data_IF_764670022385
#
_entry.id   IF_764670022385
#
_cell.length_a   1.000
_cell.length_b   1.000
_cell.length_c   1.000
_cell.angle_alpha   90.00
_cell.angle_beta   90.00
_cell.angle_gamma   90.00
#
_symmetry.space_group_name_H-M   'P 1'
#
loop_
_entity.id
_entity.type
_entity.pdbx_description
1 polymer ?
#
# COMPACT_ATOMS: atom_id res chain seq x y z
N UNK A 1 -0.61 31.84 20.57
CA UNK A 1 -1.06 30.65 20.95
C UNK A 1 -1.65 30.30 19.66
N UNK A 2 -1.03 29.68 18.51
CA UNK A 2 -1.45 29.35 17.16
C UNK A 2 -0.78 27.98 16.62
N UNK A 3 -0.01 28.00 17.41
CA UNK A 3 1.42 26.93 16.64
C UNK A 3 0.51 25.54 16.81
N UNK A 4 -0.11 25.27 17.71
CA UNK A 4 -0.33 23.59 18.05
C UNK A 4 -1.67 23.31 17.48
N UNK A 5 -2.25 24.29 16.57
CA UNK A 5 -3.65 23.35 16.18
C UNK A 5 -3.28 22.87 14.46
N UNK A 6 -1.95 23.16 14.25
CA UNK A 6 -1.57 22.60 12.73
C UNK A 6 -1.23 21.60 12.49
N UNK A 7 -0.13 21.22 13.56
CA UNK A 7 0.59 19.26 13.57
C UNK A 7 -0.85 18.72 13.75
N UNK A 8 -1.84 18.56 14.13
CA UNK A 8 -2.89 17.71 14.19
C UNK A 8 -3.72 17.96 13.12
N UNK A 9 -3.46 18.80 11.84
CA UNK A 9 -4.01 18.60 10.65
C UNK A 9 -2.88 18.43 9.51
N UNK A 10 -1.95 18.07 10.01
CA UNK A 10 -0.22 17.86 8.80
C UNK A 10 -0.75 16.87 8.21
N UNK A 11 -1.59 15.76 8.35
CA UNK A 11 -1.68 14.79 7.50
C UNK A 11 -2.56 14.86 6.59
N UNK A 12 -2.64 15.55 6.77
CA UNK A 12 -4.46 16.04 5.48
C UNK A 12 -3.65 17.07 4.32
N UNK A 13 -2.74 18.14 4.95
CA UNK A 13 -1.72 18.70 3.93
C UNK A 13 -0.26 18.02 3.50
N UNK A 14 0.39 17.20 4.18
CA UNK A 14 1.35 16.67 3.44
C UNK A 14 1.06 15.37 2.27
N UNK A 15 0.02 14.81 2.99
CA UNK A 15 0.03 13.75 1.61
C UNK A 15 -0.64 14.59 0.26
N UNK A 16 -1.78 15.61 0.50
CA UNK A 16 -2.02 16.19 -0.87
C UNK A 16 -1.37 16.33 -1.84
N UNK A 17 0.09 16.72 -1.86
CA UNK A 17 1.52 16.97 -2.42
C UNK A 17 1.69 15.53 -3.11
N UNK A 18 2.28 14.85 -2.61
CA UNK A 18 2.21 13.21 -3.53
C UNK A 18 1.40 13.11 -4.07
N UNK A 19 -0.52 13.40 -4.00
CA UNK A 19 -1.43 13.23 -4.51
C UNK A 19 -1.87 14.28 -6.00
N UNK A 20 -0.31 15.20 -6.47
CA UNK A 20 -1.70 15.89 -7.41
C UNK A 20 -1.27 15.07 -8.78
N UNK A 21 -0.78 13.88 -8.84
CA UNK A 21 -0.13 13.52 -10.03
C UNK A 21 -1.17 11.78 -9.97
N UNK A 22 -1.15 11.77 -9.40
CA UNK A 22 -2.24 10.56 -9.37
C UNK A 22 -3.91 10.05 -8.42
N UNK A 23 -5.09 10.18 -8.77
CA UNK A 23 -6.02 10.36 -8.35
C UNK A 23 -6.31 8.84 -7.57
N UNK A 24 -5.61 8.08 -7.40
CA UNK A 24 -5.34 7.19 -6.54
C UNK A 24 -4.95 6.98 -5.47
N UNK A 25 -4.00 7.61 -5.47
CA UNK A 25 -3.16 8.06 -4.05
C UNK A 25 -4.34 8.98 -3.10
N UNK A 26 -5.50 9.91 -3.56
CA UNK A 26 -6.45 10.41 -2.68
C UNK A 26 -7.28 9.67 -2.29
N UNK A 27 -7.41 8.17 -3.25
CA UNK A 27 -8.39 7.27 -2.36
C UNK A 27 -7.76 5.84 -1.39
N UNK A 28 -6.04 6.19 -1.60
CA UNK A 28 -5.63 5.39 -0.58
C UNK A 28 -5.59 6.10 0.48
N UNK A 29 -5.07 7.58 1.00
CA UNK A 29 -5.14 8.23 2.13
C UNK A 29 -6.59 8.41 2.89
N UNK A 30 -7.32 8.24 2.04
CA UNK A 30 -9.00 8.12 2.44
C UNK A 30 -9.28 6.82 3.46
N UNK A 31 -8.68 5.82 2.68
CA UNK A 31 -8.95 4.27 3.13
C UNK A 31 -7.86 3.86 4.47
N UNK A 32 -7.07 4.43 4.11
CA UNK A 32 -5.56 4.09 5.52
C UNK A 32 -5.94 5.17 6.78
N UNK A 33 -6.14 6.32 6.30
CA UNK A 33 -6.43 7.34 7.71
C UNK A 33 -7.70 7.43 8.15
N UNK A 34 -8.43 6.23 7.57
CA UNK A 34 -9.79 5.90 8.72
C UNK A 34 -9.22 4.29 9.69
N UNK A 35 -8.31 4.37 9.26
CA UNK A 35 -8.35 2.70 10.15
C UNK A 35 -7.94 3.21 11.31
N UNK A 36 -7.92 2.28 11.96
CA UNK A 36 -7.29 2.21 13.27
C UNK A 36 -5.63 1.84 13.94
N UNK A 37 -4.81 2.46 13.85
CA UNK A 37 -3.60 2.07 14.13
C UNK A 37 -2.49 0.70 13.89
N UNK A 38 -3.40 -0.38 14.67
CA UNK A 38 -3.32 -2.02 14.26
C UNK A 38 -3.48 -2.02 12.79
N UNK A 39 -4.75 -1.93 12.11
CA UNK A 39 -5.42 -1.98 10.92
C UNK A 39 -3.77 -1.19 9.93
N UNK A 40 -3.60 -0.45 10.00
CA UNK A 40 -2.71 0.51 9.27
C UNK A 40 -1.59 -0.24 8.88
N UNK A 41 -0.96 -0.82 10.63
CA UNK A 41 0.27 -1.86 10.28
C UNK A 41 -0.07 -2.79 9.71
N UNK A 42 -0.67 -3.44 9.77
CA UNK A 42 -0.97 -4.52 8.80
C UNK A 42 -1.14 -4.37 7.20
N UNK A 43 -2.03 -3.15 7.22
CA UNK A 43 -1.99 -2.23 5.42
C UNK A 43 -0.31 -1.75 5.40
N UNK A 44 0.53 -1.57 5.78
CA UNK A 44 1.54 -1.13 5.68
C UNK A 44 2.53 -2.30 5.17
N UNK A 45 2.53 -2.61 6.14
CA UNK A 45 3.29 -3.99 6.33
C UNK A 45 3.07 -4.63 4.51
N UNK A 46 1.75 -5.25 4.32
CA UNK A 46 1.56 -5.88 3.28
C UNK A 46 2.46 -4.42 1.71
N UNK A 47 1.77 -3.50 1.74
CA UNK A 47 1.95 -2.63 0.91
C UNK A 47 3.91 -2.39 0.42
N UNK A 48 4.47 -2.55 1.93
CA UNK A 48 6.20 -2.17 2.08
C UNK A 48 6.53 -3.45 1.42
N UNK A 49 5.87 -4.99 1.84
CA UNK A 49 6.19 -5.96 1.72
C UNK A 49 6.42 -6.47 0.06
N UNK A 50 5.31 -5.50 -0.90
CA UNK A 50 5.30 -5.72 -1.90
C UNK A 50 6.19 -4.70 -2.38
N UNK A 51 6.07 -3.40 -2.34
CA UNK A 51 7.10 -2.23 -2.64
C UNK A 51 8.70 -3.32 -2.68
N UNK A 52 9.18 -3.62 -1.50
CA UNK A 52 10.79 -4.10 -1.34
C UNK A 52 10.50 -5.76 -2.54
N UNK A 53 9.95 -6.41 -2.80
CA UNK A 53 9.65 -7.32 -3.79
C UNK A 53 9.85 -7.13 -5.21
N UNK A 54 9.33 -5.78 -5.16
CA UNK A 54 9.30 -5.06 -6.76
C UNK A 54 10.32 -4.03 -6.98
N UNK A 55 11.58 -3.95 -5.39
CA UNK A 55 12.17 -3.20 -5.79
C UNK A 55 12.07 -1.56 -5.43
N UNK A 56 11.13 -0.98 -5.65
CA UNK A 56 10.71 -0.11 -5.11
C UNK A 56 11.06 0.37 -3.76
N UNK A 57 11.68 0.03 -2.33
CA UNK A 57 11.88 0.06 -1.46
C UNK A 57 12.67 -1.15 -0.86
N UNK A 58 14.00 -0.68 -0.28
CA UNK A 58 14.72 -1.65 0.06
C UNK A 58 14.37 -2.62 1.62
N UNK A 59 15.07 -3.66 1.42
CA UNK A 59 14.98 -5.10 1.96
C UNK A 59 14.70 -4.11 3.71
N UNK A 60 15.87 -3.56 3.84
CA UNK A 60 16.07 -3.31 5.49
C UNK A 60 15.99 -1.19 5.80
N UNK A 61 15.21 -0.96 4.53
CA UNK A 61 14.83 0.26 4.66
C UNK A 61 13.16 0.35 5.91
N UNK A 62 13.31 1.07 6.61
CA UNK A 62 12.33 1.06 7.97
C UNK A 62 11.02 2.21 7.27
N UNK A 63 10.01 1.23 7.27
CA UNK A 63 8.71 2.65 7.00
C UNK A 63 8.77 3.79 7.80
N UNK A 64 8.93 3.65 8.91
CA UNK A 64 8.74 4.82 9.61
C UNK A 64 9.29 5.91 9.31
N UNK A 65 10.99 5.75 8.90
CA UNK A 65 11.65 6.69 9.19
C UNK A 65 11.93 6.91 7.61
N UNK A 66 11.86 5.95 6.93
CA UNK A 66 11.48 6.48 4.85
C UNK A 66 10.15 7.27 5.12
N UNK A 67 9.06 7.23 6.05
CA UNK A 67 7.83 8.06 6.09
C UNK A 67 7.85 9.21 6.88
N UNK A 68 9.37 9.48 7.34
CA UNK A 68 9.46 10.61 8.06
C UNK A 68 9.95 11.98 7.37
N UNK A 69 10.94 10.90 6.07
CA UNK A 69 11.58 12.11 5.50
C UNK A 69 10.65 12.36 4.03
N UNK A 70 9.70 11.43 3.62
CA UNK A 70 8.78 12.13 2.64
C UNK A 70 7.81 13.33 3.13
N UNK A 71 7.64 12.82 4.98
CA UNK A 71 6.76 13.81 5.04
C UNK A 71 7.51 15.60 5.41
N UNK A 72 8.83 15.42 5.54
CA UNK A 72 9.75 16.75 5.86
C UNK A 72 10.05 17.05 4.44
N UNK A 73 10.65 15.91 3.30
CA UNK A 73 11.07 16.52 2.16
C UNK A 73 9.91 17.41 1.34
N UNK A 74 8.58 17.39 1.41
CA UNK A 74 7.59 17.70 1.12
C UNK A 74 7.21 18.63 1.59
N UNK A 75 7.61 18.96 2.88
CA UNK A 75 7.12 20.17 3.72
C UNK A 75 8.28 21.20 3.11
N UNK A 76 9.69 21.06 2.66
CA UNK A 76 10.58 21.30 1.96
C UNK A 76 10.40 21.48 0.34
N UNK A 77 9.24 21.70 -0.23
CA UNK A 77 8.89 21.78 -1.74
C UNK A 77 9.20 20.47 -2.88
N UNK A 78 10.04 19.33 -1.97
CA UNK A 78 10.54 18.33 -2.82
C UNK A 78 8.92 16.95 -2.76
N UNK A 79 8.25 17.60 -4.04
CA UNK A 79 7.36 16.45 -4.10
C UNK A 79 7.35 15.36 -5.78
N UNK A 80 6.35 14.79 -6.06
CA UNK A 80 6.40 13.98 -7.39
C UNK A 80 6.89 14.63 -8.62
N UNK A 81 5.80 16.00 -8.22
CA UNK A 81 5.43 17.35 -9.52
C UNK A 81 6.49 18.11 -9.39
N UNK A 82 7.31 17.94 -8.39
CA UNK A 82 8.60 18.96 -8.68
C UNK A 82 9.65 18.01 -8.83
N UNK A 83 9.35 16.28 -9.28
CA UNK A 83 10.64 15.69 -9.69
C UNK A 83 9.64 15.30 -11.68
N UNK A 84 8.65 15.88 -12.16
CA UNK A 84 8.45 15.76 -13.19
C UNK A 84 7.60 13.97 -13.13
N UNK A 85 6.88 14.08 -12.59
CA UNK A 85 6.26 12.41 -12.20
C UNK A 85 7.68 11.28 -11.97
N UNK A 86 8.79 11.75 -12.11
CA UNK A 86 9.68 10.58 -11.94
C UNK A 86 9.97 9.77 -10.56
N UNK A 87 9.37 8.53 -10.51
CA UNK A 87 9.62 8.49 -9.14
C UNK A 87 11.06 7.75 -8.99
N UNK A 88 12.16 7.90 -9.51
CA UNK A 88 13.25 7.43 -9.48
C UNK A 88 14.19 8.35 -8.76
N UNK A 89 13.76 9.81 -9.40
CA UNK A 89 14.22 10.78 -9.05
C UNK A 89 13.89 11.40 -7.73
N UNK A 90 12.22 11.43 -7.58
CA UNK A 90 11.67 11.65 -6.23
C UNK A 90 12.00 10.30 -4.85
N UNK A 91 12.29 9.25 -5.27
CA UNK A 91 12.63 8.46 -4.45
C UNK A 91 14.47 9.06 -3.76
N UNK A 92 15.10 9.08 -5.25
CA UNK A 92 16.68 9.51 -4.56
C UNK A 92 17.03 11.04 -3.67
N UNK A 93 15.68 11.85 -4.38
CA UNK A 93 15.66 13.27 -3.09
C UNK A 93 15.20 13.19 -1.66
N UNK A 94 14.22 11.92 -2.01
CA UNK A 94 13.93 11.76 -0.23
C UNK A 94 14.52 10.75 0.43
N UNK A 95 15.39 9.83 -0.21
CA UNK A 95 16.54 8.76 0.53
C UNK A 95 17.99 10.19 0.84
N UNK A 96 18.31 10.99 0.33
CA UNK A 96 19.32 12.02 0.63
C UNK A 96 19.00 13.02 1.17
N UNK A 97 16.95 13.36 1.25
CA UNK A 97 16.84 14.65 2.23
C UNK A 97 17.00 14.39 3.74
N UNK A 98 17.91 15.76 4.50
CA UNK A 98 18.01 15.64 5.71
C UNK A 98 17.13 15.61 6.47
N UNK A 99 16.62 15.09 7.86
CA UNK A 99 15.73 14.74 8.63
C UNK A 99 16.25 16.16 9.47
N UNK A 100 14.84 16.73 10.21
CA UNK A 100 15.19 17.93 11.10
C UNK A 100 14.32 16.79 12.52
N UNK A 101 15.46 16.68 13.36
CA UNK A 101 14.96 15.25 14.44
C UNK A 101 14.32 16.26 15.73
N UNK A 102 13.96 17.54 15.16
CA UNK A 102 12.75 18.16 16.35
C UNK A 102 11.30 17.79 15.96
N UNK A 103 11.77 18.07 14.34
CA UNK A 103 10.32 18.04 13.51
C UNK A 103 10.00 16.01 14.20
N UNK A 104 10.64 15.13 13.90
CA UNK A 104 10.77 13.88 13.99
C UNK A 104 10.04 13.27 15.03
N UNK A 105 9.92 14.40 16.12
CA UNK A 105 9.68 13.76 17.41
C UNK A 105 8.19 14.37 17.57
N UNK A 106 7.91 15.29 16.81
CA UNK A 106 7.17 16.06 16.78
C UNK A 106 5.45 15.04 15.85
N UNK A 107 6.41 14.46 14.65
CA UNK A 107 5.21 13.67 13.83
C UNK A 107 5.14 12.60 14.49
N UNK A 108 3.57 11.90 14.51
CA UNK A 108 3.59 10.56 14.86
C UNK A 108 3.57 9.33 14.04
N UNK A 109 3.79 8.38 14.44
CA UNK A 109 4.54 7.47 13.75
C UNK A 109 3.37 6.83 12.51
N UNK A 110 2.10 7.18 13.39
CA UNK A 110 0.58 6.80 12.51
C UNK A 110 1.15 7.42 11.08
N UNK A 111 1.37 8.86 11.13
CA UNK A 111 1.19 9.73 10.23
C UNK A 111 2.78 9.56 8.75
N UNK A 112 3.85 8.86 9.68
CA UNK A 112 4.46 8.39 9.09
C UNK A 112 4.73 7.29 7.80
N UNK A 113 3.91 6.36 8.95
CA UNK A 113 3.50 4.88 8.45
C UNK A 113 2.69 5.03 7.28
N UNK A 114 1.33 6.36 6.93
CA UNK A 114 0.60 6.74 6.29
C UNK A 114 1.41 7.48 5.13
N UNK A 115 2.35 7.83 5.27
CA UNK A 115 3.00 8.68 4.26
C UNK A 115 3.93 7.54 3.22
N UNK A 116 4.42 7.02 3.37
CA UNK A 116 5.17 5.71 3.47
C UNK A 116 4.26 4.65 2.34
N UNK A 117 3.25 4.42 3.24
CA UNK A 117 2.26 3.64 2.38
C UNK A 117 1.66 4.01 1.55
N UNK A 118 1.29 5.58 1.14
CA UNK A 118 0.57 6.10 0.36
C UNK A 118 1.49 6.01 -1.20
N UNK A 119 2.86 6.24 -0.78
CA UNK A 119 4.00 6.74 -1.59
C UNK A 119 4.45 5.38 -2.63
N UNK A 120 4.28 4.02 -1.36
CA UNK A 120 4.63 2.79 -1.84
C UNK A 120 3.41 2.45 -2.89
N UNK A 121 2.45 2.52 -2.24
CA UNK A 121 0.99 2.02 -2.71
C UNK A 121 1.01 2.79 -4.16
N UNK A 122 1.20 4.36 -4.36
CA UNK A 122 0.99 4.81 -5.54
C UNK A 122 1.79 4.52 -6.28
N UNK A 123 3.25 3.95 -6.45
CA UNK A 123 4.29 3.54 -6.82
C UNK A 123 4.12 1.95 -7.72
N UNK A 124 3.14 1.33 -6.76
CA UNK A 124 3.08 0.16 -7.07
C UNK A 124 1.51 -0.01 -8.12
N UNK A 125 0.78 0.90 -7.61
CA UNK A 125 -0.12 1.07 -8.92
C UNK A 125 0.13 2.03 -10.29
N UNK A 126 0.94 2.88 -10.21
CA UNK A 126 1.44 3.32 -11.39
C UNK A 126 2.71 1.93 -12.29
N UNK A 127 3.26 1.19 -11.44
CA UNK A 127 3.72 -0.14 -12.01
C UNK A 127 2.26 -0.67 -12.93
N UNK A 128 1.59 -1.19 -12.21
CA UNK A 128 0.78 -1.94 -12.49
C UNK A 128 0.00 -1.15 -13.53
N UNK A 129 -0.27 -0.09 -13.60
CA UNK A 129 -1.58 0.60 -14.52
C UNK A 129 -3.05 0.73 -13.59
N UNK A 130 -2.83 0.38 -12.51
CA UNK A 130 -4.07 -0.24 -11.98
C UNK A 130 -4.24 0.51 -10.38
N UNK A 131 -5.32 0.73 -9.80
CA UNK A 131 -5.52 0.96 -8.65
C UNK A 131 -5.26 -0.46 -7.44
N UNK A 132 -4.41 -0.42 -6.24
CA UNK A 132 -4.74 -0.99 -5.14
C UNK A 132 -5.83 -0.53 -4.21
N UNK A 133 -6.28 0.55 -4.20
CA UNK A 133 -7.07 0.94 -2.99
C UNK A 133 -8.16 0.06 -2.68
N UNK A 134 -8.84 -0.58 -3.53
CA UNK A 134 -9.97 -2.19 -3.21
C UNK A 134 -9.48 -3.46 -2.32
N UNK A 135 -7.64 -3.21 -2.30
CA UNK A 135 -7.43 -4.52 -1.29
C UNK A 135 -6.76 -3.63 -0.24
N UNK A 136 -7.12 -2.63 0.29
CA UNK A 136 -6.39 -1.92 1.38
C UNK A 136 -7.48 -2.51 3.14
N UNK A 137 -8.64 -2.75 2.16
CA UNK A 137 -9.66 -3.25 3.41
C UNK A 137 -9.07 -4.91 3.58
N UNK A 138 -8.73 -5.32 2.40
CA UNK A 138 -8.97 -6.93 2.93
C UNK A 138 -7.12 -6.82 3.18
N UNK A 139 -6.11 -6.12 3.03
CA UNK A 139 -5.03 -6.44 3.83
C UNK A 139 -5.11 -5.96 5.13
N UNK A 140 -5.89 -4.86 5.23
CA UNK A 140 -5.83 -4.66 6.83
C UNK A 140 -6.61 -5.97 7.71
N UNK A 141 -8.03 -7.03 6.85
CA UNK A 141 -8.02 -7.67 8.05
C UNK A 141 -7.74 -9.00 8.19
N UNK A 142 -6.93 -9.31 6.60
CA UNK A 142 -6.32 -10.67 6.42
C UNK A 142 -4.92 -10.30 6.26
N UNK A 143 -3.76 -9.59 6.93
CA UNK A 143 -2.48 -9.47 6.55
C UNK A 143 -1.48 -9.68 6.11
N UNK A 144 -1.92 -10.96 6.90
CA UNK A 144 -0.72 -12.47 6.84
C UNK A 144 -0.74 -13.06 5.32
N UNK A 145 -2.25 -13.16 4.87
CA UNK A 145 -2.83 -13.90 3.78
C UNK A 145 -2.35 -12.67 2.33
N UNK A 146 -2.23 -11.55 2.79
CA UNK A 146 -2.41 -10.35 1.82
C UNK A 146 -1.01 -10.05 1.76
N UNK A 147 -0.24 -10.69 2.07
CA UNK A 147 1.75 -10.36 2.08
C UNK A 147 2.21 -10.68 0.57
N UNK A 148 3.34 -9.62 0.84
CA UNK A 148 4.04 -9.24 -0.76
C UNK A 148 4.08 -10.58 -1.82
N UNK A 149 4.84 -11.21 -1.37
CA UNK A 149 5.09 -12.83 -2.07
C UNK A 149 4.17 -13.51 -2.65
N UNK A 150 2.57 -13.24 -1.53
CA UNK A 150 1.25 -14.05 -2.26
C UNK A 150 0.48 -12.95 -3.63
N UNK A 151 0.57 -11.81 -3.13
CA UNK A 151 -0.01 -10.94 -4.15
C UNK A 151 0.76 -10.73 -5.37
N UNK A 152 2.40 -10.34 -5.50
CA UNK A 152 3.27 -10.64 -6.24
C UNK A 152 3.07 -11.87 -7.09
N UNK A 153 2.88 -13.14 -6.63
CA UNK A 153 2.70 -14.63 -7.58
C UNK A 153 0.92 -14.21 -8.19
N UNK A 154 0.27 -13.49 -7.32
CA UNK A 154 -1.00 -13.60 -8.04
C UNK A 154 -1.27 -12.57 -9.35
N UNK A 155 -0.48 -11.48 -9.43
CA UNK A 155 0.16 -10.52 -10.33
C UNK A 155 0.73 -11.47 -11.30
N UNK A 156 2.03 -12.21 -10.80
CA UNK A 156 2.87 -12.94 -12.13
C UNK A 156 1.79 -13.99 -12.93
N UNK A 157 0.98 -14.71 -12.23
CA UNK A 157 -0.48 -14.97 -13.14
C UNK A 157 -1.16 -14.49 -13.78
N UNK A 158 -1.20 -13.27 -14.07
CA UNK A 158 -1.83 -12.46 -14.53
C UNK A 158 -3.29 -12.01 -13.82
N UNK A 159 -3.34 -12.16 -12.95
CA UNK A 159 -4.74 -11.68 -11.98
C UNK A 159 -4.66 -10.21 -11.63
N UNK A 160 -5.43 -9.44 -12.39
CA UNK A 160 -5.41 -8.04 -12.03
C UNK A 160 -5.60 -7.60 -10.54
N UNK A 161 -5.36 -6.20 -9.67
CA UNK A 161 -5.33 -6.22 -9.00
C UNK A 161 -7.27 -5.82 -8.36
N UNK A 162 -8.04 -5.77 -9.32
CA UNK A 162 -9.38 -5.42 -9.26
C UNK A 162 -10.09 -6.89 -9.47
N UNK A 163 -9.63 -7.73 -10.23
CA UNK A 163 -10.50 -9.21 -9.99
C UNK A 163 -9.69 -9.59 -8.66
N UNK A 164 -8.29 -9.04 -8.09
CA UNK A 164 -8.60 -9.97 -6.81
C UNK A 164 -9.87 -9.61 -5.51
N UNK A 165 -9.36 -8.22 -5.78
CA UNK A 165 -10.65 -7.54 -4.62
C UNK A 165 -12.17 -8.11 -4.90
N UNK A 166 -12.44 -7.86 -5.93
CA UNK A 166 -13.91 -8.31 -6.43
C UNK A 166 -14.18 -9.19 -6.26
N UNK A 167 -13.25 -10.56 -6.38
CA UNK A 167 -13.09 -12.02 -5.28
C UNK A 167 -13.82 -12.20 -3.93
N UNK A 168 -12.78 -11.41 -3.10
CA UNK A 168 -13.05 -11.25 -1.77
C UNK A 168 -13.68 -10.28 -1.48
N UNK A 169 -14.99 -9.41 -2.16
CA UNK A 169 -15.95 -8.40 -1.94
C UNK A 169 -17.15 -9.08 -2.32
N UNK A 170 -16.94 -10.21 -2.92
CA UNK A 170 -18.29 -10.82 -3.75
C UNK A 170 -18.74 -10.24 -4.90
N UNK A 171 -17.99 -9.42 -5.52
CA UNK A 171 -18.23 -8.11 -6.66
C UNK A 171 -17.98 -8.54 -8.14
N UNK A 172 -17.62 -10.11 -7.87
CA UNK A 172 -16.95 -10.40 -9.26
C UNK A 172 -18.27 -10.66 -10.20
N UNK A 173 -18.40 -9.82 -11.07
CA UNK A 173 -19.31 -11.20 -12.48
C UNK A 173 -19.48 -12.38 -12.65
N UNK A 174 -20.63 -12.86 -12.91
CA UNK A 174 -20.61 -14.79 -12.78
C UNK A 174 -19.78 -15.43 -13.75
N UNK A 175 -19.39 -14.42 -14.82
CA UNK A 175 -18.29 -15.41 -15.98
C UNK A 175 -17.07 -15.54 -15.53
N UNK A 176 -16.81 -14.29 -14.47
CA UNK A 176 -15.25 -14.21 -13.92
C UNK A 176 -15.44 -14.85 -12.65
N UNK A 177 -16.04 -15.33 -12.02
CA UNK A 177 -16.20 -16.12 -10.84
C UNK A 177 -15.04 -17.39 -10.58
N UNK A 178 -15.67 -18.00 -11.49
CA UNK A 178 -14.71 -19.24 -11.97
C UNK A 178 -13.20 -19.41 -11.95
N UNK A 179 -12.70 -18.57 -13.12
CA UNK A 179 -11.57 -18.82 -13.58
C UNK A 179 -10.60 -17.92 -12.77
N UNK A 180 -11.61 -16.58 -12.06
CA UNK A 180 -10.28 -16.03 -10.69
C UNK A 180 -9.95 -17.19 -9.47
N UNK A 181 -11.27 -17.43 -9.23
CA UNK A 181 -11.07 -18.54 -7.75
C UNK A 181 -9.97 -19.89 -8.18
N UNK A 182 -9.88 -20.46 -9.79
CA UNK A 182 -9.05 -21.86 -10.15
C UNK A 182 -8.16 -21.41 -10.47
N UNK A 183 -7.55 -19.87 -10.42
CA UNK A 183 -6.13 -19.06 -10.44
C UNK A 183 -5.90 -19.14 -8.84
N UNK A 184 -6.49 -18.78 -8.41
CA UNK A 184 -6.14 -18.33 -6.80
C UNK A 184 -5.82 -19.58 -5.87
N UNK A 185 -6.48 -20.32 -6.48
CA UNK A 185 -6.60 -21.78 -6.58
C UNK A 185 -5.04 -22.46 -6.30
N UNK A 186 -5.15 -22.53 -7.82
CA UNK A 186 -3.43 -22.18 -8.44
C UNK A 186 -2.52 -22.16 -7.56
N UNK A 187 -2.36 -20.80 -7.12
CA UNK A 187 -1.45 -19.73 -6.43
C UNK A 187 -1.13 -20.20 -5.32
N UNK A 188 -2.21 -20.58 -4.27
CA UNK A 188 -2.15 -21.09 -2.97
C UNK A 188 -1.45 -22.58 -3.01
N UNK A 189 -2.05 -23.68 -4.17
CA UNK A 189 -1.65 -24.68 -4.01
C UNK A 189 0.26 -24.80 -4.24
N UNK A 190 0.72 -23.57 -4.76
CA UNK A 190 1.44 -23.63 -4.54
C UNK A 190 2.76 -23.35 -3.36
N UNK A 191 2.17 -22.53 -2.90
CA UNK A 191 2.40 -22.58 -1.36
C UNK A 191 2.50 -23.81 -0.28
N UNK A 192 1.57 -24.22 -0.57
CA UNK A 192 0.70 -25.50 0.17
C UNK A 192 0.12 -26.91 -0.67
N UNK A 193 1.19 -27.26 -0.96
CA UNK A 193 1.21 -28.83 -2.02
C UNK A 193 0.70 -29.50 -1.48
N UNK A 194 0.53 -29.61 -0.08
CA UNK A 194 -0.51 -31.11 0.67
C UNK A 194 -1.63 -30.92 0.56
N UNK A 195 -2.18 -29.79 0.71
CA UNK A 195 -3.56 -29.30 0.69
C UNK A 195 -4.16 -29.01 -0.37
N UNK A 196 -5.67 -29.76 -0.34
CA UNK A 196 -6.96 -30.40 -1.13
C UNK A 196 -7.16 -28.93 -2.31
N UNK A 197 -7.99 -29.01 -3.11
CA UNK A 197 -8.48 -27.90 -3.77
C UNK A 197 -9.71 -27.31 -3.51
N UNK A 198 -10.29 -28.41 -2.54
CA UNK A 198 -11.51 -28.13 -1.91
C UNK A 198 -11.10 -27.35 -0.56
N UNK A 199 -9.86 -27.59 -0.30
CA UNK A 199 -9.18 -26.95 1.27
C UNK A 199 -8.83 -25.61 1.41
N UNK A 200 -8.20 -25.60 -0.46
CA UNK A 200 -8.15 -24.15 -0.62
C UNK A 200 -9.46 -23.38 -1.34
N UNK A 201 -9.85 -23.63 -1.98
CA UNK A 201 -11.45 -23.34 -2.16
C UNK A 201 -12.07 -22.58 -1.08
N UNK A 202 -12.36 -23.23 0.50
CA UNK A 202 -13.21 -23.31 1.32
C UNK A 202 -12.51 -21.77 2.17
N UNK A 203 -10.90 -22.32 2.20
CA UNK A 203 -10.08 -21.36 2.70
C UNK A 203 -10.20 -19.42 1.87
N UNK A 204 -10.17 -19.92 0.80
CA UNK A 204 -10.54 -18.37 0.29
C UNK A 204 -11.81 -17.89 -0.18
N UNK A 205 -12.92 -18.58 0.43
CA UNK A 205 -14.08 -18.43 0.45
C UNK A 205 -14.43 -17.62 2.04
N UNK A 206 -13.79 -18.73 2.85
CA UNK A 206 -14.52 -18.26 4.20
C UNK A 206 -13.61 -16.18 4.13
N UNK A 207 -12.52 -15.93 4.08
CA UNK A 207 -12.37 -15.12 3.29
C UNK A 207 -12.63 -13.78 2.95
N UNK A 208 -13.95 -14.35 2.51
CA UNK A 208 -15.20 -13.38 1.42
C UNK A 208 -16.23 -12.61 2.47
N UNK A 209 -16.31 -11.72 2.06
CA UNK A 209 -17.69 -10.51 2.46
C UNK A 209 -18.50 -10.35 2.02
#
# INVERSE_FOLDING_TARGET
MGFWSSVCSAVSSVCSSVCSVASSAVSMVKEIGSMAVEGLRGVASVICNIAQSLGFMEKNENPIDLGDKIIQAEDSGITLASCDGDYEKYMTEIRNFKVDDEKSKLTADKDKLTACSVVMGARIENHYGVSIAPLIPLMGRNPDFFNGGRLKAMLDKGLSILKIGDYFSSNLERKDAAPVEATLVQNEKTLSPSSSDAELKDMLRSMRE
#
